data_IF_764650959120
#
_entry.id   IF_764650959120
#
_cell.length_a   1.000
_cell.length_b   1.000
_cell.length_c   1.000
_cell.angle_alpha   90.00
_cell.angle_beta   90.00
_cell.angle_gamma   90.00
#
_symmetry.space_group_name_H-M   'P 1'
#
loop_
_entity.id
_entity.type
_entity.pdbx_description
1 polymer ?
#
# COMPACT_ATOMS: atom_id res chain seq x y z
N UNK A 1 3.09 -17.91 -2.31
CA UNK A 1 2.79 -18.91 -3.53
C UNK A 1 3.24 -19.97 -4.11
N UNK A 2 2.07 -21.14 -3.92
CA UNK A 2 2.51 -22.21 -3.94
C UNK A 2 2.46 -22.49 -5.61
N UNK A 3 2.51 -21.84 -6.38
CA UNK A 3 2.44 -21.87 -7.99
C UNK A 3 3.17 -23.04 -8.37
N UNK A 4 3.45 -24.37 -9.08
CA UNK A 4 3.72 -24.92 -9.96
C UNK A 4 4.52 -24.25 -11.24
N UNK A 5 5.94 -24.88 -11.64
CA UNK A 5 6.52 -24.03 -12.97
C UNK A 5 5.28 -23.74 -13.76
N UNK A 6 4.76 -24.84 -14.11
CA UNK A 6 3.62 -25.18 -15.48
C UNK A 6 2.49 -24.03 -15.47
N UNK A 7 2.20 -23.71 -13.96
CA UNK A 7 1.19 -22.92 -13.82
C UNK A 7 1.72 -21.39 -14.22
N UNK A 8 2.65 -21.11 -13.72
CA UNK A 8 3.63 -19.81 -13.93
C UNK A 8 3.95 -19.61 -15.49
N UNK A 9 4.14 -20.68 -16.38
CA UNK A 9 4.64 -20.48 -17.34
C UNK A 9 3.09 -20.03 -18.22
N UNK A 10 2.09 -21.03 -17.89
CA UNK A 10 0.48 -20.42 -18.64
C UNK A 10 0.10 -19.08 -18.25
N UNK A 11 0.75 -18.82 -16.68
CA UNK A 11 0.02 -17.23 -16.86
C UNK A 11 0.93 -16.25 -17.76
N UNK A 12 2.43 -16.31 -17.61
CA UNK A 12 3.03 -15.57 -18.43
C UNK A 12 2.46 -15.65 -20.21
N UNK A 13 2.07 -17.07 -20.54
CA UNK A 13 1.87 -17.57 -21.77
C UNK A 13 0.56 -16.09 -21.92
N UNK A 14 -0.04 -15.77 -21.11
CA UNK A 14 -1.24 -14.91 -21.55
C UNK A 14 -0.76 -12.79 -21.56
N UNK A 15 0.59 -13.24 -21.60
CA UNK A 15 0.53 -11.91 -21.69
C UNK A 15 2.20 -11.62 -23.12
N UNK A 16 3.13 -12.70 -22.64
CA UNK A 16 4.28 -12.89 -23.64
C UNK A 16 4.01 -13.85 -24.33
N UNK A 17 3.70 -13.49 -25.64
CA UNK A 17 3.85 -14.49 -26.94
C UNK A 17 5.62 -15.96 -27.32
N UNK A 18 5.50 -16.43 -27.79
CA UNK A 18 6.55 -17.17 -27.29
C UNK A 18 7.68 -17.62 -26.39
N UNK A 19 8.51 -17.51 -26.74
CA UNK A 19 10.06 -17.59 -25.42
C UNK A 19 10.06 -18.71 -24.62
N UNK A 20 9.67 -19.82 -24.83
CA UNK A 20 9.20 -20.92 -24.24
C UNK A 20 10.26 -21.26 -23.05
N UNK A 21 11.57 -21.16 -23.56
CA UNK A 21 12.86 -20.98 -22.54
C UNK A 21 13.28 -20.27 -21.64
N UNK A 22 12.71 -18.99 -22.13
CA UNK A 22 12.81 -17.91 -20.75
C UNK A 22 11.63 -17.88 -19.79
N UNK A 23 10.52 -18.15 -20.27
CA UNK A 23 9.53 -18.69 -19.74
C UNK A 23 9.84 -19.80 -18.28
N UNK A 24 10.09 -20.75 -18.74
CA UNK A 24 10.31 -21.72 -18.44
C UNK A 24 11.39 -21.56 -17.20
N UNK A 25 12.64 -20.83 -17.25
CA UNK A 25 13.75 -20.34 -16.55
C UNK A 25 13.28 -19.17 -15.40
N UNK A 26 12.29 -18.62 -15.59
CA UNK A 26 12.03 -17.27 -14.82
C UNK A 26 11.03 -18.22 -13.83
N UNK A 27 10.10 -19.17 -14.36
CA UNK A 27 9.17 -19.89 -13.24
C UNK A 27 10.20 -20.71 -12.85
N UNK A 28 11.11 -21.58 -13.03
CA UNK A 28 12.34 -22.36 -12.20
C UNK A 28 12.46 -21.63 -11.17
N UNK A 29 13.34 -20.74 -11.31
CA UNK A 29 13.92 -19.25 -10.46
C UNK A 29 12.93 -19.02 -9.39
N UNK A 30 11.37 -18.46 -9.39
CA UNK A 30 10.62 -18.62 -8.92
C UNK A 30 10.00 -19.72 -7.72
N UNK A 31 9.85 -20.65 -8.49
CA UNK A 31 9.90 -21.64 -7.63
C UNK A 31 10.69 -22.29 -6.99
N UNK A 32 12.08 -22.28 -7.09
CA UNK A 32 13.13 -22.13 -6.15
C UNK A 32 13.02 -21.37 -4.83
N UNK A 33 12.68 -20.50 -5.26
CA UNK A 33 12.36 -19.51 -3.78
C UNK A 33 11.34 -20.12 -3.01
N UNK A 34 9.86 -20.62 -3.28
CA UNK A 34 9.19 -21.29 -2.51
C UNK A 34 9.72 -22.49 -2.05
N UNK A 35 10.80 -23.13 -2.94
CA UNK A 35 11.12 -24.64 -2.29
C UNK A 35 12.50 -24.10 -1.23
N UNK A 36 13.12 -23.11 -1.12
CA UNK A 36 14.27 -22.53 -0.13
C UNK A 36 13.41 -22.52 1.04
N UNK A 37 12.12 -21.59 1.21
CA UNK A 37 11.49 -21.67 2.19
C UNK A 37 11.13 -23.21 3.05
N UNK A 38 10.51 -24.07 2.10
CA UNK A 38 10.78 -25.30 2.50
C UNK A 38 11.99 -26.28 3.46
N UNK A 39 13.27 -25.69 3.17
CA UNK A 39 14.19 -26.35 3.60
C UNK A 39 14.62 -25.86 5.04
N UNK A 40 14.81 -27.11 6.12
CA UNK A 40 15.09 -26.41 7.48
C UNK A 40 17.06 -25.66 7.51
N UNK A 41 17.09 -25.56 8.57
CA UNK A 41 18.02 -24.40 8.44
C UNK A 41 19.28 -25.70 8.99
N UNK A 42 20.37 -25.57 8.80
CA UNK A 42 21.18 -24.20 8.35
C UNK A 42 21.34 -23.95 6.84
N UNK A 43 21.01 -25.33 6.40
CA UNK A 43 20.98 -25.47 4.60
C UNK A 43 20.35 -24.10 3.95
N UNK A 44 19.26 -23.98 4.67
CA UNK A 44 17.99 -22.48 4.34
C UNK A 44 19.04 -21.34 3.88
N UNK A 45 20.19 -20.80 4.70
CA UNK A 45 21.22 -19.67 4.49
C UNK A 45 21.83 -19.74 2.82
N UNK A 46 22.70 -21.14 2.78
CA UNK A 46 23.26 -21.16 1.53
C UNK A 46 23.05 -21.59 0.77
N UNK A 47 21.48 -21.80 0.65
CA UNK A 47 20.83 -21.99 -0.91
C UNK A 47 20.88 -20.19 -1.37
N UNK A 48 21.57 -19.37 -2.31
CA UNK A 48 21.22 -18.61 -3.01
C UNK A 48 19.97 -18.46 -4.37
N UNK A 49 19.56 -17.08 -4.35
CA UNK A 49 18.74 -17.37 -5.58
C UNK A 49 19.66 -17.45 -6.69
N UNK A 50 18.81 -17.89 -8.05
CA UNK A 50 19.53 -18.26 -9.22
C UNK A 50 19.44 -17.00 -10.11
N UNK A 51 20.16 -16.60 -10.08
CA UNK A 51 20.03 -14.69 -10.97
C UNK A 51 19.87 -15.74 -12.75
N UNK A 52 19.53 -14.86 -13.60
CA UNK A 52 18.91 -14.75 -14.68
C UNK A 52 19.42 -13.93 -15.69
N UNK A 53 20.43 -14.25 -16.63
CA UNK A 53 20.59 -13.27 -17.87
C UNK A 53 20.23 -13.78 -19.60
N UNK A 54 19.18 -12.75 -19.56
CA UNK A 54 18.57 -13.10 -20.74
C UNK A 54 19.22 -12.40 -22.06
N UNK A 55 19.80 -13.39 -23.10
CA UNK A 55 20.32 -12.96 -24.50
C UNK A 55 19.43 -13.03 -25.31
N UNK A 56 19.05 -12.03 -26.07
CA UNK A 56 18.52 -11.72 -27.44
C UNK A 56 18.31 -10.19 -27.98
N UNK A 57 17.68 -10.25 -29.22
CA UNK A 57 17.55 -8.91 -29.35
C UNK A 57 16.70 -8.17 -28.71
N UNK A 58 16.33 -6.60 -29.68
CA UNK A 58 15.29 -5.79 -28.84
C UNK A 58 14.02 -6.32 -29.21
N UNK A 59 13.33 -5.59 -28.19
CA UNK A 59 11.54 -5.86 -28.64
C UNK A 59 10.79 -7.10 -28.19
N UNK A 60 12.01 -8.25 -28.36
CA UNK A 60 11.52 -9.84 -27.83
C UNK A 60 10.95 -10.13 -26.57
N UNK A 61 10.46 -9.12 -25.59
CA UNK A 61 9.98 -9.31 -24.54
C UNK A 61 10.76 -9.77 -23.61
N UNK A 62 11.96 -9.64 -23.22
CA UNK A 62 12.55 -9.53 -22.06
C UNK A 62 12.36 -9.01 -20.81
N UNK A 63 12.20 -7.92 -20.83
CA UNK A 63 11.69 -6.54 -19.85
C UNK A 63 10.26 -7.38 -19.86
N UNK A 64 9.37 -7.47 -20.64
CA UNK A 64 8.00 -8.13 -20.51
C UNK A 64 7.68 -9.45 -19.25
N UNK A 65 9.06 -10.10 -19.62
CA UNK A 65 8.89 -11.19 -18.85
C UNK A 65 9.09 -11.20 -17.79
N UNK A 66 10.09 -10.39 -17.31
CA UNK A 66 10.58 -9.79 -15.94
C UNK A 66 9.71 -9.03 -15.25
N UNK A 67 9.12 -8.05 -15.91
CA UNK A 67 8.02 -7.10 -15.07
C UNK A 67 6.60 -8.27 -14.70
N UNK A 68 6.30 -9.52 -16.05
CA UNK A 68 5.14 -9.98 -15.39
C UNK A 68 5.02 -10.98 -14.31
N UNK A 69 6.25 -11.36 -14.19
CA UNK A 69 6.80 -12.08 -13.40
C UNK A 69 6.57 -11.67 -11.70
N UNK A 70 7.37 -10.56 -11.67
CA UNK A 70 7.03 -10.17 -10.72
C UNK A 70 5.47 -9.60 -10.23
N UNK A 71 4.81 -8.98 -11.39
CA UNK A 71 3.59 -8.42 -11.11
C UNK A 71 2.66 -10.00 -10.45
N UNK A 72 3.20 -11.35 -11.29
CA UNK A 72 2.39 -12.27 -10.76
C UNK A 72 2.94 -12.83 -9.72
N UNK A 73 3.75 -12.86 -9.00
CA UNK A 73 4.78 -12.47 -7.43
C UNK A 73 4.35 -12.06 -6.57
N UNK A 74 3.40 -10.83 -6.79
CA UNK A 74 3.74 -9.74 -6.13
C UNK A 74 4.80 -9.16 -5.59
N UNK A 75 5.85 -9.02 -6.03
CA UNK A 75 7.22 -8.79 -6.13
C UNK A 75 7.31 -7.17 -6.40
N UNK A 76 8.00 -6.35 -5.17
CA UNK A 76 8.62 -5.17 -6.02
C UNK A 76 9.42 -5.35 -6.90
N UNK A 77 9.13 -4.63 -8.00
CA UNK A 77 10.24 -4.38 -9.40
C UNK A 77 10.57 -3.24 -10.41
N UNK A 78 11.50 -3.08 -10.52
CA UNK A 78 12.43 -1.87 -10.78
C UNK A 78 13.28 -2.49 -12.21
N UNK A 79 13.01 -1.37 -13.24
CA UNK A 79 13.70 -1.31 -14.58
C UNK A 79 14.99 -0.43 -14.48
N UNK A 80 16.36 -1.04 -14.75
CA UNK A 80 17.54 0.07 -14.46
C UNK A 80 18.76 -0.26 -15.57
N UNK A 81 19.14 0.51 -16.42
CA UNK A 81 19.80 0.62 -17.93
C UNK A 81 21.14 0.84 -17.01
N UNK A 82 22.24 -0.36 -17.33
CA UNK A 82 23.52 -0.24 -17.03
C UNK A 82 24.66 0.69 -16.89
N UNK A 83 24.45 1.36 -17.98
CA UNK A 83 25.49 2.50 -18.56
C UNK A 83 24.85 3.77 -17.58
N UNK A 84 24.20 3.82 -16.77
CA UNK A 84 23.64 4.86 -16.10
C UNK A 84 24.91 5.26 -14.99
N UNK A 85 25.73 4.09 -14.84
CA UNK A 85 26.37 3.75 -13.58
C UNK A 85 28.01 4.13 -13.87
N UNK A 86 28.06 4.31 -15.44
CA UNK A 86 29.24 4.55 -16.13
C UNK A 86 29.77 5.70 -16.96
N UNK A 87 28.14 6.61 -16.70
CA UNK A 87 28.64 7.73 -17.65
C UNK A 87 29.34 8.54 -16.51
N UNK A 88 30.43 9.24 -17.57
CA UNK A 88 31.29 10.29 -16.82
C UNK A 88 30.67 11.22 -16.40
N UNK A 89 30.94 11.75 -15.23
CA UNK A 89 30.48 12.57 -14.58
C UNK A 89 31.11 12.92 -13.08
N UNK A 90 30.98 14.16 -12.36
CA UNK A 90 31.45 14.54 -11.38
C UNK A 90 30.87 13.73 -9.90
N UNK A 91 29.82 13.72 -9.86
CA UNK A 91 29.22 12.68 -8.79
C UNK A 91 28.33 12.23 -9.42
N UNK A 92 28.78 10.34 -9.88
CA UNK A 92 27.92 9.44 -9.92
C UNK A 92 26.35 9.24 -9.77
N UNK A 93 25.49 8.50 -10.03
CA UNK A 93 24.42 7.63 -9.53
C UNK A 93 25.11 6.67 -8.63
N UNK A 94 25.09 6.43 -7.18
CA UNK A 94 25.64 4.93 -6.95
C UNK A 94 24.68 3.98 -6.92
N UNK A 95 25.60 2.45 -7.22
CA UNK A 95 24.67 1.77 -7.75
C UNK A 95 23.86 1.15 -6.32
N UNK A 96 24.10 1.49 -4.80
CA UNK A 96 22.72 1.27 -3.85
C UNK A 96 21.73 2.22 -3.98
N UNK A 97 21.80 2.87 -5.08
CA UNK A 97 20.56 3.43 -5.06
C UNK A 97 19.43 2.32 -5.87
N UNK A 98 19.78 1.26 -6.85
CA UNK A 98 19.37 0.89 -7.00
C UNK A 98 18.35 -0.27 -5.68
N UNK A 99 18.66 -0.59 -4.72
CA UNK A 99 18.16 -0.96 -3.60
C UNK A 99 17.31 -0.14 -2.61
N UNK A 100 17.73 1.07 -2.93
CA UNK A 100 17.06 1.99 -2.42
C UNK A 100 15.26 2.75 -3.16
N UNK A 101 15.40 2.13 -4.36
CA UNK A 101 14.39 2.36 -4.89
C UNK A 101 13.50 1.62 -4.90
N UNK A 102 14.20 0.12 -5.14
CA UNK A 102 13.32 -0.75 -4.75
C UNK A 102 12.71 -1.58 -3.02
N UNK A 103 13.45 -0.67 -2.59
CA UNK A 103 12.55 -0.47 -1.46
C UNK A 103 11.51 0.28 -1.22
N UNK A 104 11.24 1.52 -1.65
CA UNK A 104 10.43 2.55 -1.81
C UNK A 104 9.10 1.84 -2.68
N UNK A 105 9.54 1.27 -3.67
CA UNK A 105 8.28 0.24 -4.22
C UNK A 105 7.94 -0.41 -3.57
N UNK A 106 8.58 -1.08 -2.57
CA UNK A 106 7.74 -2.25 -1.73
C UNK A 106 7.09 -1.51 -0.50
N UNK A 107 7.55 -0.01 -0.42
CA UNK A 107 6.94 0.35 0.93
C UNK A 107 5.45 0.78 0.19
N UNK A 108 5.72 1.57 -0.64
CA UNK A 108 4.26 1.80 -1.23
C UNK A 108 3.37 0.75 -1.94
N UNK A 109 3.80 -0.50 -2.73
CA UNK A 109 2.88 -1.37 -3.25
C UNK A 109 2.42 -1.94 -1.69
N UNK A 110 3.10 -2.10 -0.45
CA UNK A 110 2.42 -2.38 0.99
C UNK A 110 1.60 -1.57 1.34
N UNK A 111 1.91 -0.65 1.45
CA UNK A 111 1.14 0.51 1.67
C UNK A 111 -0.19 0.60 0.96
N UNK A 112 -0.28 0.51 -0.42
CA UNK A 112 -1.52 0.08 -1.10
C UNK A 112 -2.14 -0.84 -0.81
N UNK A 113 -1.96 -2.28 -0.71
CA UNK A 113 -2.33 -3.40 -0.18
C UNK A 113 -2.62 -3.29 0.53
N UNK A 114 -2.40 -2.47 1.83
CA UNK A 114 -2.76 -2.92 3.26
C UNK A 114 -3.92 -1.54 3.50
N UNK A 115 -3.67 -0.13 2.45
CA UNK A 115 -5.05 0.51 2.41
C UNK A 115 -6.36 -0.20 1.74
N UNK A 116 -6.07 -0.81 1.31
CA UNK A 116 -7.00 -1.70 0.52
C UNK A 116 -7.62 -2.49 1.23
N UNK A 117 -7.01 -3.31 2.41
CA UNK A 117 -7.38 -4.48 3.70
C UNK A 117 -8.80 -3.15 4.07
N UNK A 118 -8.34 -2.36 4.68
CA UNK A 118 -8.95 -1.36 5.76
C UNK A 118 -9.82 0.02 4.96
N UNK A 119 -10.13 -0.56 3.99
CA UNK A 119 -11.18 0.11 3.19
C UNK A 119 -12.24 0.49 3.66
N UNK A 120 -13.01 -0.88 3.77
CA UNK A 120 -14.46 -0.51 4.66
C UNK A 120 -14.43 -0.22 5.44
N UNK A 121 -13.80 -0.50 6.50
CA UNK A 121 -13.59 -0.29 7.57
C UNK A 121 -13.42 1.54 7.97
N UNK A 122 -12.44 1.58 7.16
CA UNK A 122 -12.32 3.39 6.94
C UNK A 122 -13.15 4.06 7.04
N UNK A 123 -14.25 3.55 5.38
CA UNK A 123 -15.27 4.20 4.84
C UNK A 123 -16.53 4.05 6.19
N UNK A 124 -16.45 3.16 6.49
CA UNK A 124 -17.86 2.87 7.83
C UNK A 124 -17.71 4.31 9.23
N UNK A 125 -16.26 4.11 9.01
CA UNK A 125 -15.79 5.18 10.39
C UNK A 125 -15.78 6.40 9.44
N UNK A 126 -15.15 6.88 8.41
CA UNK A 126 -15.52 8.36 8.04
C UNK A 126 -17.18 8.18 7.75
N UNK A 127 -17.68 7.62 7.58
CA UNK A 127 -19.55 7.76 7.38
C UNK A 127 -20.14 7.92 8.73
N UNK A 128 -19.67 7.74 9.85
CA UNK A 128 -20.27 7.47 11.32
C UNK A 128 -19.56 8.88 11.96
N UNK A 129 -18.39 9.30 11.26
CA UNK A 129 -17.89 10.95 11.95
C UNK A 129 -18.90 11.93 11.12
N UNK A 130 -19.14 11.71 10.04
CA UNK A 130 -19.75 12.48 9.12
C UNK A 130 -21.57 12.78 9.84
N UNK A 131 -21.81 11.27 10.18
CA UNK A 131 -22.92 11.06 10.74
C UNK A 131 -23.34 11.70 11.98
N UNK A 132 -22.34 11.66 12.64
CA UNK A 132 -22.03 12.18 14.25
C UNK A 132 -22.61 13.74 14.37
N UNK A 133 -22.17 14.21 13.19
CA UNK A 133 -22.47 15.88 12.80
C UNK A 133 -24.29 16.50 12.61
N UNK A 134 -24.54 15.14 11.94
CA UNK A 134 -25.79 15.26 10.68
C UNK A 134 -27.03 15.04 12.35
N UNK A 135 -26.46 13.94 13.28
CA UNK A 135 -27.39 13.51 13.85
C UNK A 135 -26.42 13.15 15.01
N UNK A 136 -26.75 14.12 16.11
CA UNK A 136 -25.68 14.09 16.94
C UNK A 136 -26.64 12.93 17.79
N UNK A 137 -26.03 12.46 18.44
CA UNK A 137 -26.61 11.54 20.04
C UNK A 137 -27.14 12.18 20.75
N UNK A 138 -28.22 12.33 21.57
CA UNK A 138 -29.01 12.39 22.60
C UNK A 138 -27.87 12.90 23.59
N UNK A 139 -27.53 14.17 23.56
CA UNK A 139 -26.97 13.89 25.14
C UNK A 139 -27.43 14.19 26.13
N UNK A 140 -27.05 13.05 27.28
CA UNK A 140 -27.62 12.71 28.15
C UNK A 140 -27.25 13.94 29.18
N UNK A 141 -28.77 14.89 29.20
CA UNK A 141 -28.83 16.51 29.51
C UNK A 141 -28.94 16.34 31.30
N UNK A 142 -27.65 16.31 31.77
CA UNK A 142 -27.78 16.41 33.13
C UNK A 142 -28.04 17.47 34.18
N UNK A 143 -29.25 17.47 34.02
CA UNK A 143 -29.92 18.82 34.71
C UNK A 143 -30.41 18.45 36.41
N UNK A 144 -29.51 18.47 37.17
CA UNK A 144 -30.46 18.11 38.57
C UNK A 144 -29.23 17.82 39.54
N UNK A 145 -29.07 18.07 40.90
CA UNK A 145 -28.61 17.68 41.90
C UNK A 145 -28.23 16.21 42.56
N UNK A 146 -27.13 16.46 43.46
CA UNK A 146 -26.48 15.56 44.92
C UNK A 146 -27.55 14.59 44.53
N UNK A 147 -27.06 13.57 45.48
CA UNK A 147 -27.24 12.60 46.20
C UNK A 147 -27.59 11.14 45.66
N UNK A 148 -26.57 10.30 45.60
CA UNK A 148 -27.26 8.53 46.47
C UNK A 148 -28.05 7.55 45.42
N UNK A 149 -27.74 6.47 45.03
CA UNK A 149 -28.13 5.53 45.11
C UNK A 149 -28.57 4.93 44.11
N UNK A 150 -28.58 3.89 43.55
CA UNK A 150 -28.59 2.78 42.42
C UNK A 150 -30.12 3.13 41.35
N UNK A 151 -30.10 2.99 40.45
CA UNK A 151 -30.62 1.99 39.42
C UNK A 151 -29.99 1.25 38.17
N UNK A 152 -30.23 0.07 38.39
CA UNK A 152 -29.77 -0.63 36.97
C UNK A 152 -31.22 -0.38 36.26
N UNK A 153 -31.48 0.56 35.31
CA UNK A 153 -32.61 0.70 34.29
C UNK A 153 -32.37 2.01 33.77
N UNK A 154 -31.12 1.97 32.34
CA UNK A 154 -31.31 2.85 31.37
C UNK A 154 -31.43 2.12 30.07
N UNK A 155 -31.34 0.66 29.82
CA UNK A 155 -31.03 0.15 28.36
C UNK A 155 -32.42 0.48 27.93
N UNK A 156 -33.49 0.86 27.81
CA UNK A 156 -34.50 1.50 26.76
C UNK A 156 -34.53 2.49 26.46
N UNK A 157 -33.67 3.41 26.09
CA UNK A 157 -34.23 4.87 25.17
C UNK A 157 -33.06 4.04 23.65
N UNK A 158 -32.77 3.67 23.53
CA UNK A 158 -31.69 3.07 22.17
C UNK A 158 -32.69 3.01 20.81
N UNK A 159 -33.88 3.10 20.82
CA UNK A 159 -34.64 2.58 19.60
C UNK A 159 -34.66 3.92 18.53
N UNK A 160 -34.72 5.45 19.22
CA UNK A 160 -35.50 6.20 18.09
C UNK A 160 -34.17 6.86 17.50
N UNK A 161 -32.62 7.07 18.23
CA UNK A 161 -31.75 7.56 17.04
C UNK A 161 -31.43 6.92 16.00
N UNK A 162 -31.28 5.06 16.61
CA UNK A 162 -30.92 4.20 15.65
C UNK A 162 -31.17 4.22 14.11
N UNK A 163 -32.89 4.68 14.00
CA UNK A 163 -33.88 4.50 12.94
C UNK A 163 -33.31 5.90 12.12
N UNK A 164 -33.39 6.94 12.73
CA UNK A 164 -32.88 7.68 12.16
C UNK A 164 -31.52 7.63 11.32
N UNK A 165 -30.60 7.61 11.52
CA UNK A 165 -28.76 7.53 11.46
C UNK A 165 -28.90 6.47 10.51
N UNK A 166 -29.92 5.35 10.41
CA UNK A 166 -30.04 4.10 9.39
C UNK A 166 -30.33 4.84 7.98
N UNK A 167 -31.76 5.80 8.43
CA UNK A 167 -31.92 6.77 7.04
C UNK A 167 -31.10 7.53 6.53
N UNK A 168 -30.19 8.06 7.46
CA UNK A 168 -29.26 9.10 6.58
C UNK A 168 -27.86 8.56 6.22
N UNK A 169 -27.71 7.44 6.84
CA UNK A 169 -26.60 6.69 6.41
C UNK A 169 -26.98 6.01 4.61
N UNK A 170 -28.23 5.94 4.59
CA UNK A 170 -29.07 5.52 3.20
C UNK A 170 -28.42 6.74 2.17
N UNK A 171 -29.23 7.85 2.80
CA UNK A 171 -28.85 8.95 2.33
C UNK A 171 -27.43 9.24 1.83
N UNK A 172 -26.83 9.38 2.57
CA UNK A 172 -25.78 9.89 3.12
C UNK A 172 -24.79 8.69 1.51
N UNK A 173 -25.03 7.73 1.31
CA UNK A 173 -24.49 6.65 0.21
C UNK A 173 -25.17 6.86 -1.11
N UNK A 174 -26.34 7.32 -1.01
CA UNK A 174 -27.46 7.64 -2.50
C UNK A 174 -26.98 9.33 -3.11
N UNK A 175 -25.75 9.87 -1.87
CA UNK A 175 -25.37 10.89 -2.74
C UNK A 175 -26.17 12.14 -2.83
N UNK A 176 -27.60 11.85 -1.83
CA UNK A 176 -28.49 12.82 -1.31
C UNK A 176 -28.15 14.06 -0.57
N UNK A 177 -26.83 14.33 0.41
CA UNK A 177 -26.56 15.05 0.92
C UNK A 177 -25.34 15.48 0.60
N UNK A 178 -24.77 15.42 -0.51
CA UNK A 178 -23.56 16.00 -0.43
C UNK A 178 -22.91 17.44 -1.26
N UNK A 179 -24.06 17.94 -1.18
CA UNK A 179 -24.06 20.04 -0.94
C UNK A 179 -24.38 20.16 -0.12
N UNK A 180 -24.43 19.45 1.35
CA UNK A 180 -24.78 20.27 2.10
C UNK A 180 -23.38 20.30 3.35
N UNK A 181 -23.30 21.61 3.69
CA UNK A 181 -22.12 21.95 4.53
C UNK A 181 -22.26 21.53 5.87
N UNK A 182 -20.78 21.24 6.01
CA UNK A 182 -20.25 20.91 7.31
C UNK A 182 -19.25 21.07 8.15
N UNK A 183 -19.23 21.21 9.11
CA UNK A 183 -18.01 21.86 10.09
C UNK A 183 -17.69 20.15 10.73
N UNK A 184 -16.43 19.88 10.19
CA UNK A 184 -15.31 18.66 10.75
C UNK A 184 -14.11 19.07 10.83
N UNK A 185 -13.95 19.01 12.27
CA UNK A 185 -12.32 18.93 12.96
C UNK A 185 -11.94 17.55 12.40
N UNK A 186 -10.70 18.27 11.47
CA UNK A 186 -9.55 17.13 10.59
C UNK A 186 -8.30 17.23 11.26
N UNK A 187 -7.59 16.61 11.53
CA UNK A 187 -6.05 16.70 12.02
C UNK A 187 -5.24 17.85 10.62
N UNK A 188 -5.16 18.77 11.19
CA UNK A 188 -4.43 19.51 10.30
C UNK A 188 -3.09 19.04 10.49
N UNK A 189 -2.33 19.10 9.02
CA UNK A 189 -1.01 18.45 8.99
C UNK A 189 0.04 19.66 9.73
N UNK A 190 1.17 19.34 10.49
CA UNK A 190 1.76 20.60 11.21
C UNK A 190 2.25 21.22 9.78
N UNK A 191 2.43 22.84 10.08
CA UNK A 191 3.06 23.51 9.06
C UNK A 191 3.86 22.86 8.39
N UNK A 192 4.16 22.87 7.21
CA UNK A 192 5.81 22.08 6.68
C UNK A 192 6.40 23.52 6.48
N UNK A 193 7.54 23.54 7.00
CA UNK A 193 8.44 24.67 6.95
C UNK A 193 9.11 24.54 5.75
N UNK A 194 8.77 25.17 4.34
CA UNK A 194 9.24 24.84 3.41
C UNK A 194 11.04 26.00 3.16
N UNK A 195 11.74 25.43 3.78
CA UNK A 195 13.31 25.74 3.71
C UNK A 195 13.51 26.07 2.09
N UNK A 196 13.10 27.26 1.52
CA UNK A 196 13.75 27.26 0.70
C UNK A 196 15.75 27.49 0.19
N UNK A 197 15.69 25.91 -0.72
CA UNK A 197 17.11 25.46 -0.72
C UNK A 197 18.13 26.29 -2.12
N UNK A 198 19.34 26.36 -1.81
CA UNK A 198 19.85 26.40 -3.59
C UNK A 198 19.88 25.50 -3.94
N UNK A 199 19.71 25.08 -5.49
CA UNK A 199 19.83 23.94 -6.12
C UNK A 199 20.88 23.00 -6.15
N UNK A 200 20.57 22.27 -5.82
CA UNK A 200 21.51 20.72 -4.74
C UNK A 200 21.83 20.49 -3.72
N UNK A 201 20.90 21.63 -3.15
CA UNK A 201 20.17 20.74 -1.53
C UNK A 201 18.90 20.06 -1.09
N UNK A 202 18.17 19.89 -2.56
CA UNK A 202 16.90 19.49 -2.33
C UNK A 202 16.81 18.12 -1.67
N UNK A 203 17.67 17.02 -1.83
CA UNK A 203 17.62 15.74 -0.78
C UNK A 203 18.13 16.15 0.48
N UNK A 204 19.01 16.93 0.46
CA UNK A 204 18.95 17.61 2.16
C UNK A 204 17.80 18.44 2.99
N UNK A 205 17.02 18.91 2.33
CA UNK A 205 15.74 19.50 2.51
C UNK A 205 14.74 18.82 2.84
N UNK A 206 14.90 17.56 1.88
CA UNK A 206 13.75 16.19 2.41
C UNK A 206 13.99 15.21 3.24
N UNK A 207 15.57 15.21 4.10
CA UNK A 207 16.05 15.01 4.98
C UNK A 207 15.82 15.32 5.99
N UNK A 208 15.95 16.81 6.19
CA UNK A 208 15.74 17.50 7.38
C UNK A 208 14.39 17.75 7.75
N UNK A 209 13.07 17.85 6.70
CA UNK A 209 11.68 17.70 5.99
C UNK A 209 11.29 16.62 6.88
N UNK A 210 11.54 15.48 6.74
CA UNK A 210 11.34 14.50 6.99
C UNK A 210 11.82 13.50 8.91
N UNK A 211 12.75 14.39 9.19
CA UNK A 211 13.22 14.69 10.97
C UNK A 211 12.02 15.87 11.24
N UNK A 212 11.78 16.09 10.89
CA UNK A 212 10.48 16.92 11.77
C UNK A 212 9.03 17.03 11.54
N UNK A 213 8.98 15.57 10.54
CA UNK A 213 7.67 15.16 10.16
C UNK A 213 7.03 13.51 11.03
#
# INVERSE_FOLDING_TARGET
MNMPPEQIVAELDKHVVGQAKAKRAVAIALRNRWRRQQVAEPLRHEITPKNILMIGPTGVGKTEIARRLAKLADAPFIKIEATKFTEVGYVGRDVDTIVRDLIDIGVKQTRESAMKLVRAQAQDAAEERVLDILVPPPRDFGFGSSSSTSSEQDKEGKGGGNSARQTFRKRLREGSLDDQEIEIEVAESAPQMEIMAPPGMEEMTEQIKSMFS
#
